data_IF_342891010318
#
_entry.id   IF_342891010318
#
_cell.length_a   1.000
_cell.length_b   1.000
_cell.length_c   1.000
_cell.angle_alpha   90.00
_cell.angle_beta   90.00
_cell.angle_gamma   90.00
#
_symmetry.space_group_name_H-M   'P 1'
#
loop_
_entity.id
_entity.type
_entity.pdbx_description
1 polymer ?
#
# COMPACT_ATOMS: atom_id res chain seq x y z
N UNK A 1 0.51 13.45 -7.73
CA UNK A 1 -0.39 12.72 -7.66
C UNK A 1 -1.18 14.13 -8.10
N UNK A 2 -2.37 14.51 -8.59
CA UNK A 2 -3.30 14.85 -9.39
C UNK A 2 -4.57 16.01 -8.33
N UNK A 3 -4.55 17.22 -8.55
CA UNK A 3 -5.70 17.64 -7.54
C UNK A 3 -7.21 17.04 -7.74
N UNK A 4 -7.67 17.07 -6.66
CA UNK A 4 -8.91 16.15 -6.46
C UNK A 4 -9.41 14.52 -6.21
N UNK A 5 -7.64 13.83 -6.22
CA UNK A 5 -7.39 12.73 -5.94
C UNK A 5 -8.07 12.66 -4.17
N UNK A 6 -8.18 11.05 -3.68
CA UNK A 6 -8.34 10.68 -2.57
C UNK A 6 -7.44 9.93 -2.41
N UNK A 7 -6.32 10.18 -1.47
CA UNK A 7 -5.96 9.25 -0.98
C UNK A 7 -6.11 8.53 0.17
N UNK A 8 -5.94 7.24 0.07
CA UNK A 8 -6.94 6.12 1.22
C UNK A 8 -5.95 5.56 1.64
N UNK A 9 -6.35 6.01 3.65
CA UNK A 9 -5.11 5.28 4.02
C UNK A 9 -5.81 4.63 5.57
N UNK A 10 -5.05 3.08 5.82
CA UNK A 10 -5.47 3.09 7.26
C UNK A 10 -5.64 3.56 8.51
N UNK A 11 -6.38 3.78 9.36
CA UNK A 11 -6.56 4.39 10.51
C UNK A 11 -5.87 3.94 11.78
N UNK A 12 -4.72 3.35 11.39
CA UNK A 12 -3.51 3.53 12.77
C UNK A 12 -2.96 4.77 13.18
N UNK A 13 -2.65 4.54 14.38
CA UNK A 13 -2.00 6.35 15.24
C UNK A 13 -0.82 6.70 14.03
N UNK A 14 -0.15 5.68 13.75
CA UNK A 14 1.07 6.49 12.64
C UNK A 14 1.08 6.92 11.47
N UNK A 15 -0.27 6.87 11.25
CA UNK A 15 -0.61 7.54 9.72
C UNK A 15 -1.58 8.65 10.02
N UNK A 16 -1.74 8.96 11.36
CA UNK A 16 -2.78 10.27 11.39
C UNK A 16 -1.22 11.41 11.64
N UNK A 17 -0.27 11.21 11.23
CA UNK A 17 0.49 12.09 11.46
C UNK A 17 0.44 13.82 10.81
N UNK A 18 0.25 14.75 10.94
CA UNK A 18 -0.11 16.00 10.59
C UNK A 18 0.45 16.54 9.17
N UNK A 19 1.92 16.16 9.33
CA UNK A 19 2.70 16.51 8.34
C UNK A 19 2.27 15.84 6.95
N UNK A 20 1.77 14.56 6.96
CA UNK A 20 1.17 14.00 5.96
C UNK A 20 0.16 14.27 5.20
N UNK A 21 -0.81 14.86 6.21
CA UNK A 21 -2.28 15.63 5.57
C UNK A 21 -1.93 16.75 4.92
N UNK A 22 -1.13 17.61 6.02
CA UNK A 22 -0.64 18.96 4.79
C UNK A 22 0.10 18.66 3.78
N UNK A 23 0.96 17.94 3.22
CA UNK A 23 2.08 17.62 2.13
C UNK A 23 0.50 16.59 0.78
N UNK A 24 -0.29 15.97 1.41
CA UNK A 24 -1.24 16.02 0.42
C UNK A 24 -2.61 16.88 0.10
N UNK A 25 -2.67 17.64 1.37
CA UNK A 25 -3.56 19.01 1.10
C UNK A 25 -2.84 20.25 0.05
N UNK A 26 -1.52 20.19 0.25
CA UNK A 26 -0.63 21.34 -1.00
C UNK A 26 -0.81 20.88 -2.29
N UNK A 27 -0.76 19.58 -2.59
CA UNK A 27 -1.09 18.92 -3.92
C UNK A 27 -2.53 19.16 -4.55
N UNK A 28 -3.38 19.66 -3.39
CA UNK A 28 -4.73 19.80 -4.11
C UNK A 28 -5.81 18.32 -4.11
N UNK A 29 -5.09 17.69 -3.31
CA UNK A 29 -5.76 15.85 -2.43
C UNK A 29 -6.46 16.16 -1.23
N UNK A 30 -6.80 15.09 -1.51
CA UNK A 30 -7.45 14.64 0.28
C UNK A 30 -7.37 13.27 0.46
N UNK A 31 -7.42 13.27 2.31
CA UNK A 31 -6.70 12.37 2.81
C UNK A 31 -8.35 11.19 2.98
N UNK A 32 -8.70 10.28 2.85
CA UNK A 32 -9.91 9.17 3.51
C UNK A 32 -9.35 8.05 4.36
N UNK A 33 -9.67 8.46 5.71
CA UNK A 33 -9.00 7.19 6.39
C UNK A 33 -10.16 5.99 6.63
N UNK A 34 -9.96 5.03 6.73
CA UNK A 34 -10.61 4.11 6.52
C UNK A 34 -11.29 3.66 8.56
N UNK A 35 -12.39 2.97 8.16
CA UNK A 35 -12.99 2.27 9.38
C UNK A 35 -11.61 1.55 10.07
N UNK A 36 -12.17 1.74 11.99
CA UNK A 36 -10.68 0.65 12.46
C UNK A 36 -11.20 -0.76 11.75
N UNK A 37 -10.72 -1.86 12.07
CA UNK A 37 -10.25 -3.26 11.88
C UNK A 37 -11.52 -3.75 10.42
N UNK A 38 -11.39 -2.61 9.51
CA UNK A 38 -11.55 -2.61 8.21
C UNK A 38 -11.02 -3.11 6.83
N UNK A 39 -9.87 -4.04 6.98
CA UNK A 39 -9.26 -5.00 6.00
C UNK A 39 -9.97 -4.80 4.84
N UNK A 40 -11.45 -5.77 4.72
CA UNK A 40 -12.62 -5.44 3.65
C UNK A 40 -12.43 -4.06 2.59
N UNK A 41 -12.21 -3.23 3.37
CA UNK A 41 -12.21 -1.87 2.70
C UNK A 41 -11.12 -1.19 2.15
N UNK A 42 -10.25 -1.89 2.04
CA UNK A 42 -8.84 -1.90 2.02
C UNK A 42 -8.73 -2.46 0.51
N UNK A 43 -8.84 -2.00 -0.61
CA UNK A 43 -8.60 -2.42 -2.33
C UNK A 43 -6.83 -3.36 -2.44
N UNK A 44 -6.35 -2.52 -1.49
CA UNK A 44 -4.73 -3.19 -1.63
C UNK A 44 -4.57 -4.33 -1.19
N UNK A 45 -5.64 -4.92 -0.41
CA UNK A 45 -5.13 -6.34 0.35
C UNK A 45 -5.85 -7.45 -0.53
N UNK A 46 -6.39 -7.16 -1.23
CA UNK A 46 -6.67 -8.29 -2.34
C UNK A 46 -5.30 -8.14 -4.04
N UNK A 47 -5.02 -6.97 -3.70
CA UNK A 47 -3.39 -7.37 -4.54
C UNK A 47 -2.26 -7.99 -4.08
N UNK A 48 -2.23 -7.18 -2.74
CA UNK A 48 -1.09 -8.11 -2.11
C UNK A 48 -1.77 -9.69 -1.79
N UNK A 49 -2.72 -10.25 -1.62
CA UNK A 49 -2.69 -11.50 -1.67
C UNK A 49 -1.84 -12.29 -3.23
N UNK A 50 -2.58 -11.82 -4.17
CA UNK A 50 -2.19 -12.15 -5.12
C UNK A 50 -0.40 -11.79 -5.65
N UNK A 51 0.68 -10.98 -4.96
CA UNK A 51 1.47 -10.29 -5.10
C UNK A 51 2.78 -12.06 -3.79
N UNK A 52 1.72 -11.60 -2.78
CA UNK A 52 2.71 -12.70 -1.69
C UNK A 52 2.43 -14.05 -2.61
N UNK A 53 1.36 -14.57 -2.89
CA UNK A 53 1.62 -15.74 -3.61
C UNK A 53 2.37 -16.11 -4.65
N UNK A 54 2.72 -14.88 -5.36
CA UNK A 54 3.95 -15.25 -6.24
C UNK A 54 4.99 -15.06 -5.96
N UNK A 55 4.88 -14.30 -4.66
CA UNK A 55 6.63 -14.17 -4.16
C UNK A 55 7.09 -15.71 -3.52
N UNK A 56 6.48 -16.08 -2.87
CA UNK A 56 5.92 -17.65 -2.14
C UNK A 56 6.60 -18.75 -3.38
N UNK A 57 6.02 -18.51 -4.21
CA UNK A 57 6.54 -19.29 -5.61
C UNK A 57 7.63 -19.82 -5.79
N UNK A 58 8.66 -18.68 -5.71
CA UNK A 58 9.86 -18.21 -6.18
C UNK A 58 10.58 -18.37 -5.26
N UNK A 59 10.53 -17.97 -3.75
CA UNK A 59 11.13 -17.46 -2.91
C UNK A 59 12.66 -18.81 -2.42
N UNK A 60 12.43 -20.05 -2.69
CA UNK A 60 13.46 -20.62 -2.77
C UNK A 60 14.44 -20.70 -3.71
N UNK A 61 14.12 -20.06 -5.26
CA UNK A 61 15.10 -19.97 -5.70
C UNK A 61 15.90 -18.34 -5.69
N UNK A 62 15.82 -17.90 -4.86
CA UNK A 62 16.64 -16.78 -4.49
C UNK A 62 17.31 -17.00 -2.77
N UNK A 63 18.07 -16.21 -2.73
CA UNK A 63 19.34 -15.96 -1.63
C UNK A 63 18.32 -15.12 -0.55
N UNK A 64 17.59 -14.23 -0.92
CA UNK A 64 16.89 -13.62 0.00
C UNK A 64 15.79 -12.96 -0.68
N UNK A 65 15.02 -12.61 0.68
CA UNK A 65 13.60 -12.41 0.44
C UNK A 65 13.22 -11.12 -1.20
N UNK A 66 14.09 -10.33 -0.53
CA UNK A 66 14.19 -8.90 -1.07
C UNK A 66 14.34 -9.60 -2.79
N UNK A 67 15.50 -10.11 -3.28
CA UNK A 67 15.85 -10.62 -4.75
C UNK A 67 14.34 -11.12 -5.39
N UNK A 68 13.61 -12.20 -4.43
CA UNK A 68 12.14 -12.74 -4.78
C UNK A 68 11.37 -11.41 -5.23
N UNK A 69 10.91 -10.63 -4.53
CA UNK A 69 10.06 -9.44 -4.52
C UNK A 69 10.63 -8.62 -5.62
N UNK A 70 11.93 -8.19 -5.66
CA UNK A 70 12.39 -7.33 -6.96
C UNK A 70 11.92 -8.41 -8.16
N UNK A 71 12.11 -9.90 -8.20
CA UNK A 71 12.21 -10.49 -9.53
C UNK A 71 10.44 -10.16 -9.67
N UNK A 72 9.63 -10.45 -8.75
CA UNK A 72 7.90 -10.82 -8.64
C UNK A 72 7.46 -9.44 -9.29
N UNK A 73 7.79 -8.19 -8.86
CA UNK A 73 7.66 -6.84 -9.21
C UNK A 73 7.97 -6.65 -10.41
N UNK A 74 8.95 -7.34 -11.14
CA UNK A 74 9.08 -6.57 -12.67
C UNK A 74 7.70 -7.42 -13.60
N UNK A 75 7.06 -8.27 -12.92
CA UNK A 75 5.81 -8.99 -14.01
C UNK A 75 4.56 -8.18 -13.37
N UNK A 76 4.49 -7.51 -12.47
CA UNK A 76 2.93 -6.47 -12.35
C UNK A 76 3.25 -5.07 -12.95
#
# INVERSE_FOLDING_TARGET
MRPGQIVIMDNINFHKNNTIKVLIESVGCSILFLPTYSPDLNPIEHYWFKIKNEIRKVTAQFKDISMAVEHVMQFI
#
